data_IF_069753637480
#
_entry.id   IF_069753637480
#
_cell.length_a   1.000
_cell.length_b   1.000
_cell.length_c   1.000
_cell.angle_alpha   90.00
_cell.angle_beta   90.00
_cell.angle_gamma   90.00
#
_symmetry.space_group_name_H-M   'P 1'
#
loop_
_entity.id
_entity.type
_entity.pdbx_description
1 polymer ?
#
# COMPACT_ATOMS: atom_id res chain seq x y z
N UNK A 1 52.13 10.41 -9.29
CA UNK A 1 50.39 10.83 -9.04
C UNK A 1 49.89 10.06 -7.69
N UNK A 2 49.47 10.53 -6.60
CA UNK A 2 49.14 9.94 -5.81
C UNK A 2 47.09 10.29 -6.22
N UNK A 3 46.53 9.23 -6.25
CA UNK A 3 45.13 9.15 -6.48
C UNK A 3 43.81 9.24 -5.55
N UNK A 4 44.00 10.16 -4.39
CA UNK A 4 43.07 10.68 -3.49
C UNK A 4 41.74 10.14 -3.87
N UNK A 5 41.38 8.91 -3.91
CA UNK A 5 39.66 8.96 -3.42
C UNK A 5 39.29 9.06 -2.79
N UNK A 6 38.14 9.96 -2.66
CA UNK A 6 37.16 10.78 -1.50
C UNK A 6 36.38 9.82 -1.61
N UNK A 7 36.42 9.05 -0.64
CA UNK A 7 35.25 7.80 0.08
C UNK A 7 33.76 8.67 0.63
N UNK A 8 32.89 9.71 0.23
CA UNK A 8 32.30 9.88 1.28
C UNK A 8 31.12 9.27 1.75
N UNK A 9 31.55 8.94 2.89
CA UNK A 9 30.85 7.76 3.76
C UNK A 9 29.04 8.24 3.76
N UNK A 10 28.30 7.66 3.13
CA UNK A 10 26.73 7.65 3.19
C UNK A 10 26.18 7.30 5.03
N UNK A 11 25.84 7.95 5.45
CA UNK A 11 25.00 8.01 6.64
C UNK A 11 23.67 7.67 6.62
N UNK A 12 23.41 6.33 7.05
CA UNK A 12 21.82 5.92 7.41
C UNK A 12 21.21 5.99 8.67
N UNK A 13 20.74 7.30 8.33
CA UNK A 13 19.50 7.43 9.96
C UNK A 13 18.39 6.86 10.06
N UNK A 14 18.24 6.22 11.14
CA UNK A 14 17.36 5.65 11.35
C UNK A 14 16.60 6.11 12.26
N UNK A 15 15.45 6.35 11.24
CA UNK A 15 14.20 7.61 11.81
C UNK A 15 13.59 6.50 12.80
N UNK A 16 14.48 6.52 14.21
CA UNK A 16 12.57 6.42 15.08
C UNK A 16 11.49 7.27 15.49
N UNK A 17 10.76 6.32 14.74
CA UNK A 17 9.72 7.00 15.10
C UNK A 17 8.81 6.91 16.96
N UNK A 18 8.66 7.98 16.85
CA UNK A 18 8.14 7.87 18.44
C UNK A 18 6.68 7.29 18.51
N UNK A 19 6.72 5.75 18.97
CA UNK A 19 5.61 4.76 18.74
C UNK A 19 4.96 5.50 20.62
N UNK A 20 4.48 6.26 20.20
CA UNK A 20 3.27 6.43 21.23
C UNK A 20 2.10 5.28 20.96
N UNK A 21 2.15 4.76 22.40
CA UNK A 21 1.70 3.36 22.76
C UNK A 21 0.18 3.36 22.14
N UNK A 22 -0.39 3.38 21.04
CA UNK A 22 -1.58 3.25 20.88
C UNK A 22 -1.63 1.71 20.33
N UNK A 23 -2.19 0.95 21.07
CA UNK A 23 -2.25 -0.35 20.75
C UNK A 23 -2.79 -0.36 19.53
N UNK A 24 -2.33 -0.57 18.08
CA UNK A 24 -2.87 -0.30 16.73
C UNK A 24 -3.87 -1.85 16.59
N UNK A 25 -5.27 -1.79 16.93
CA UNK A 25 -6.00 -3.38 16.77
C UNK A 25 -5.19 -4.28 16.01
N UNK A 26 -4.65 -5.61 16.20
CA UNK A 26 -4.02 -6.20 15.46
C UNK A 26 -4.44 -6.96 14.38
N UNK A 27 -4.68 -6.27 13.36
CA UNK A 27 -5.95 -6.81 12.01
C UNK A 27 -5.77 -8.27 11.91
N UNK A 28 -6.62 -8.78 11.69
CA UNK A 28 -6.95 -10.34 11.72
C UNK A 28 -6.11 -10.87 10.56
N UNK A 29 -6.20 -9.91 9.32
CA UNK A 29 -4.95 -9.95 7.86
C UNK A 29 -3.98 -10.24 8.38
N UNK A 30 -3.17 -9.90 9.35
CA UNK A 30 -1.65 -9.95 9.72
C UNK A 30 -1.54 -11.80 9.89
N UNK A 31 -2.53 -12.47 10.82
CA UNK A 31 -2.49 -13.43 11.19
C UNK A 31 -2.08 -14.86 9.79
N UNK A 32 -2.63 -13.69 8.35
CA UNK A 32 -2.63 -14.88 7.28
C UNK A 32 -1.50 -13.74 6.79
N UNK A 33 -0.38 -14.48 6.87
CA UNK A 33 0.86 -13.39 5.70
C UNK A 33 0.75 -13.32 4.18
N UNK A 34 -0.10 -14.74 3.67
CA UNK A 34 0.02 -14.54 2.12
C UNK A 34 -1.32 -13.93 1.97
N UNK A 35 -2.26 -13.71 2.68
CA UNK A 35 -3.81 -12.75 2.17
C UNK A 35 -2.87 -11.13 2.75
N UNK A 36 -2.01 -10.64 3.35
CA UNK A 36 -1.91 -9.53 3.99
C UNK A 36 -0.42 -9.10 2.88
N UNK A 37 0.38 -9.63 2.44
CA UNK A 37 0.98 -9.62 0.91
C UNK A 37 0.32 -9.62 0.31
N UNK A 38 -0.59 -9.92 -0.61
CA UNK A 38 -1.76 -9.73 -1.54
C UNK A 38 -2.44 -8.74 -1.20
N UNK A 39 -2.75 -8.39 -0.24
CA UNK A 39 -3.30 -6.87 -0.27
C UNK A 39 -2.75 -5.66 -0.42
N UNK A 40 -1.51 -6.05 0.19
CA UNK A 40 -0.49 -4.90 0.14
C UNK A 40 -0.03 -4.78 -1.59
N UNK A 41 0.08 -5.88 -1.94
CA UNK A 41 -0.01 -5.81 -3.62
C UNK A 41 -1.11 -4.89 -4.62
N UNK A 42 -1.92 -5.50 -4.41
CA UNK A 42 -3.58 -4.54 -4.74
C UNK A 42 -2.82 -3.12 -4.22
N UNK A 43 -2.61 -2.77 -3.03
CA UNK A 43 -2.42 -1.33 -3.00
C UNK A 43 -1.26 -1.29 -3.35
N UNK A 44 0.10 -1.37 -4.20
CA UNK A 44 1.19 -0.67 -4.51
C UNK A 44 0.47 -0.52 -5.51
N UNK A 45 0.09 -1.93 -6.73
CA UNK A 45 0.01 -1.92 -8.18
C UNK A 45 -1.34 -0.30 -8.20
N UNK A 46 -2.00 -0.40 -7.49
CA UNK A 46 -3.27 1.00 -7.07
C UNK A 46 -2.57 2.04 -6.95
N UNK A 47 -1.75 2.09 -6.55
CA UNK A 47 -0.27 3.44 -6.35
C UNK A 47 0.02 4.05 -7.70
N UNK A 48 0.36 2.84 -7.98
CA UNK A 48 1.24 3.12 -9.65
C UNK A 48 0.43 4.10 -10.70
N UNK A 49 -0.41 3.27 -10.23
CA UNK A 49 -1.78 3.55 -11.95
C UNK A 49 -2.33 5.09 -11.34
N UNK A 50 -2.18 5.34 -10.03
CA UNK A 50 -3.02 6.79 -9.71
C UNK A 50 -2.40 7.63 -8.76
N UNK A 51 -0.92 7.66 -8.70
CA UNK A 51 -0.28 8.49 -8.02
C UNK A 51 -0.14 9.93 -7.94
N UNK A 52 0.02 10.18 -9.27
CA UNK A 52 -0.32 11.47 -10.16
C UNK A 52 -1.70 12.28 -9.50
N UNK A 53 -2.82 11.43 -9.47
CA UNK A 53 -3.87 11.84 -8.59
C UNK A 53 -3.46 11.69 -7.05
N UNK A 54 -3.18 10.96 -6.44
CA UNK A 54 -3.50 10.53 -5.13
C UNK A 54 -2.09 9.89 -4.95
N UNK A 55 -0.81 10.68 -4.24
CA UNK A 55 -0.06 10.23 -4.01
C UNK A 55 0.50 9.13 -2.65
N UNK A 56 -0.86 9.38 -2.03
CA UNK A 56 -0.60 8.60 -0.45
C UNK A 56 -1.57 7.46 -1.02
N UNK A 57 -2.70 7.05 -1.88
CA UNK A 57 -2.84 5.96 -2.51
C UNK A 57 -2.74 5.05 -2.08
N UNK A 58 -0.99 4.17 -1.86
CA UNK A 58 -1.05 2.96 -0.82
C UNK A 58 -0.77 2.64 0.52
N UNK A 59 -0.60 4.38 1.51
CA UNK A 59 -0.90 4.67 3.08
C UNK A 59 -2.48 4.53 2.77
N UNK A 60 -3.18 5.13 2.18
CA UNK A 60 -4.70 4.85 2.59
C UNK A 60 -5.94 3.94 2.36
N UNK A 61 -4.97 2.63 1.29
CA UNK A 61 -5.48 1.22 0.95
C UNK A 61 -4.84 0.45 2.34
N UNK A 62 -4.17 0.84 2.48
CA UNK A 62 -3.82 -0.22 3.81
C UNK A 62 -4.08 0.32 5.25
N UNK A 63 -4.81 1.46 5.10
CA UNK A 63 -5.06 1.77 6.24
C UNK A 63 -6.33 1.07 6.76
N UNK A 64 -6.77 1.40 8.18
CA UNK A 64 -7.85 0.39 9.23
C UNK A 64 -7.86 -1.26 8.44
N UNK A 65 -6.62 -1.81 8.38
CA UNK A 65 -7.08 -2.89 8.34
C UNK A 65 -7.74 -3.34 6.87
N UNK A 66 -7.28 -2.43 5.63
CA UNK A 66 -7.96 -2.79 4.09
C UNK A 66 -9.55 -2.68 4.22
N UNK A 67 -9.63 -2.18 5.64
CA UNK A 67 -11.38 -1.88 5.25
C UNK A 67 -11.99 -0.92 5.20
N UNK A 68 -11.00 -0.15 3.89
CA UNK A 68 -11.52 1.44 3.25
C UNK A 68 -12.28 1.18 1.93
N UNK A 69 -12.65 2.85 1.92
CA UNK A 69 -13.36 2.22 0.20
C UNK A 69 -12.27 2.33 -0.95
N UNK A 70 -10.96 3.04 -0.40
CA UNK A 70 -10.03 2.64 -1.50
C UNK A 70 -9.50 1.32 -1.92
N UNK A 71 -9.19 0.48 -1.13
CA UNK A 71 -9.01 -0.76 -0.98
C UNK A 71 -9.77 -1.76 -1.57
N UNK A 72 -11.54 -1.14 -1.78
CA UNK A 72 -12.42 -1.95 -2.16
C UNK A 72 -12.61 -1.27 -3.64
N UNK A 73 -12.14 0.02 -4.20
CA UNK A 73 -12.28 0.16 -4.89
C UNK A 73 -10.55 0.26 -6.52
N UNK A 74 -9.63 -0.08 -5.60
CA UNK A 74 -8.66 -0.91 -6.15
C UNK A 74 -8.57 -2.23 -6.32
N UNK A 75 -9.35 -3.26 -5.53
CA UNK A 75 -9.95 -4.47 -5.48
C UNK A 75 -10.49 -4.46 -7.04
N UNK A 76 -11.34 -3.95 -7.06
CA UNK A 76 -12.62 -3.45 -8.15
C UNK A 76 -12.01 -3.64 -9.47
N UNK A 77 -10.99 -2.86 -9.92
CA UNK A 77 -10.01 -2.54 -10.68
C UNK A 77 -10.01 -4.33 -11.29
N UNK A 78 -8.94 -4.72 -10.30
CA UNK A 78 -8.81 -6.05 -10.70
C UNK A 78 -9.65 -7.34 -10.53
N UNK A 79 -11.44 -6.65 -10.83
CA UNK A 79 -12.31 -7.86 -10.89
C UNK A 79 -13.51 -7.31 -11.71
N UNK A 80 -12.91 -7.44 -13.19
CA UNK A 80 -13.88 -6.72 -14.10
C UNK A 80 -15.09 -7.28 -14.15
N UNK A 81 -15.42 -8.82 -14.06
CA UNK A 81 -16.36 -9.48 -13.80
C UNK A 81 -17.33 -9.00 -13.60
N UNK A 82 -17.31 -8.23 -12.13
CA UNK A 82 -18.25 -7.24 -11.21
C UNK A 82 -19.29 -6.32 -12.27
N UNK A 83 -17.61 -5.63 -12.60
CA UNK A 83 -17.99 -4.28 -13.54
C UNK A 83 -19.23 -4.77 -14.44
N UNK A 84 -18.97 -5.57 -15.84
CA UNK A 84 -19.80 -6.48 -16.54
C UNK A 84 -21.28 -6.68 -15.76
N UNK A 85 -20.95 -7.59 -14.44
CA UNK A 85 -22.33 -7.76 -13.67
C UNK A 85 -23.40 -6.72 -13.53
N UNK A 86 -22.56 -5.71 -13.41
CA UNK A 86 -23.35 -4.00 -12.83
C UNK A 86 -24.06 -3.46 -14.19
N UNK A 87 -23.39 -3.28 -15.22
CA UNK A 87 -23.60 -3.30 -16.76
C UNK A 87 -24.99 -4.35 -17.33
N UNK A 88 -24.75 -5.37 -16.85
CA UNK A 88 -25.89 -6.02 -17.32
C UNK A 88 -27.17 -6.18 -16.42
N UNK A 89 -27.42 -5.08 -15.00
CA UNK A 89 -28.59 -5.43 -14.62
C UNK A 89 -29.02 -3.89 -14.61
N UNK A 90 -28.12 -2.90 -15.12
CA UNK A 90 -28.97 -1.70 -15.71
C UNK A 90 -29.54 -1.61 -16.90
N UNK A 91 -30.03 -2.56 -17.23
CA UNK A 91 -30.71 -3.04 -18.89
C UNK A 91 -31.96 -3.49 -18.49
#
# INVERSE_FOLDING_TARGET
>A
MIISSNIAEAKVYVVQTRSGNTVKPRCKVQQNSELHVLMDRICLLCHEMFSHERPNMRSDCRSNCFRTENFRKCLAIFNPGRQAAKMLLEL
#
